data_IF_684507510381
#
_entry.id   IF_684507510381
#
_cell.length_a   1.000
_cell.length_b   1.000
_cell.length_c   1.000
_cell.angle_alpha   90.00
_cell.angle_beta   90.00
_cell.angle_gamma   90.00
#
_symmetry.space_group_name_H-M   'P 1'
#
loop_
_entity.id
_entity.type
_entity.pdbx_description
1 polymer ?
#
# COMPACT_ATOMS: atom_id res chain seq x y z
N UNK A 1 30.12 -27.17 7.25
CA UNK A 1 30.13 -26.56 6.20
C UNK A 1 29.40 -25.10 6.99
N UNK A 2 30.16 -24.01 7.13
CA UNK A 2 29.14 -22.55 7.91
C UNK A 2 28.40 -22.42 6.98
N UNK A 3 26.92 -22.31 7.26
CA UNK A 3 25.72 -21.90 6.94
C UNK A 3 26.04 -20.71 6.64
N UNK A 4 25.90 -20.01 5.37
CA UNK A 4 26.26 -18.37 4.90
C UNK A 4 24.99 -17.93 5.20
N UNK A 5 25.12 -17.16 6.65
CA UNK A 5 23.50 -16.34 7.10
C UNK A 5 23.19 -15.30 5.86
N UNK A 6 21.99 -15.77 5.32
CA UNK A 6 21.47 -15.12 4.11
C UNK A 6 20.44 -13.99 4.72
N UNK A 7 20.71 -13.00 4.93
CA UNK A 7 19.62 -11.94 5.44
C UNK A 7 18.03 -12.16 4.69
N UNK A 8 17.20 -12.36 5.56
CA UNK A 8 15.70 -12.52 4.79
C UNK A 8 15.05 -12.08 4.45
N UNK A 9 15.77 -10.48 4.49
CA UNK A 9 14.96 -8.91 4.56
C UNK A 9 15.60 -8.66 2.95
N UNK A 10 15.94 -9.46 1.90
CA UNK A 10 16.43 -8.81 1.36
C UNK A 10 15.58 -8.95 -0.18
N UNK A 11 15.40 -8.15 -0.61
CA UNK A 11 14.27 -8.30 -1.83
C UNK A 11 15.12 -8.39 -3.34
N UNK A 12 16.50 -9.05 -3.21
CA UNK A 12 17.12 -9.05 -5.01
C UNK A 12 16.59 -10.16 -5.65
N UNK A 13 16.66 -9.22 -7.12
CA UNK A 13 15.93 -10.28 -7.86
C UNK A 13 14.33 -9.69 -7.94
N UNK A 14 13.81 -8.89 -6.98
CA UNK A 14 12.24 -9.00 -7.08
C UNK A 14 12.12 -7.52 -7.75
N UNK A 15 10.94 -7.76 -8.49
CA UNK A 15 10.31 -6.55 -9.27
C UNK A 15 8.82 -6.30 -8.48
N UNK A 16 8.60 -4.86 -7.95
CA UNK A 16 7.70 -4.45 -7.50
C UNK A 16 6.96 -3.57 -8.03
N UNK A 17 6.06 -3.59 -8.16
CA UNK A 17 5.04 -2.58 -8.62
C UNK A 17 4.05 -1.91 -7.35
N UNK A 18 3.90 -0.64 -7.61
CA UNK A 18 3.00 0.38 -6.46
C UNK A 18 2.69 1.51 -6.90
N UNK A 19 1.63 1.45 -6.54
CA UNK A 19 0.44 2.34 -6.63
C UNK A 19 0.62 3.67 -5.90
N UNK A 20 0.27 4.87 -6.80
CA UNK A 20 0.68 5.79 -5.71
C UNK A 20 1.76 6.15 -5.20
N UNK A 21 3.16 5.54 -5.66
CA UNK A 21 3.85 5.37 -5.25
C UNK A 21 4.99 6.77 -5.51
N UNK A 22 4.86 7.81 -6.01
CA UNK A 22 4.92 9.03 -6.68
C UNK A 22 5.37 9.72 -4.94
N UNK A 23 4.64 9.91 -4.26
CA UNK A 23 4.32 10.58 -3.05
C UNK A 23 4.09 9.58 -1.90
N UNK A 24 4.71 10.14 -0.30
CA UNK A 24 3.86 10.12 1.29
C UNK A 24 4.08 8.25 1.22
N UNK A 25 3.11 7.65 1.67
CA UNK A 25 3.72 5.91 2.14
C UNK A 25 4.25 5.77 0.97
N UNK A 26 3.44 5.29 -0.54
CA UNK A 26 3.96 4.60 -1.14
C UNK A 26 5.18 5.13 -1.97
N UNK A 27 5.87 6.25 -1.85
CA UNK A 27 7.48 6.67 -1.61
C UNK A 27 8.21 6.01 -0.65
N UNK A 28 7.52 6.37 0.45
CA UNK A 28 8.39 5.41 1.91
C UNK A 28 8.91 4.09 1.61
N UNK A 29 7.69 3.13 0.96
CA UNK A 29 7.62 1.98 0.44
C UNK A 29 8.37 1.71 -0.83
N UNK A 30 8.49 2.78 -1.76
CA UNK A 30 9.49 2.37 -2.92
C UNK A 30 10.86 2.84 -2.45
N UNK A 31 11.24 3.66 -1.62
CA UNK A 31 12.56 3.71 -1.21
C UNK A 31 13.15 2.74 -0.38
N UNK A 32 12.00 1.55 0.45
CA UNK A 32 12.65 1.11 1.36
C UNK A 32 12.81 -0.67 0.77
N UNK A 33 11.66 -0.64 -0.63
CA UNK A 33 11.93 -1.69 -1.75
C UNK A 33 13.58 -1.92 -2.62
N UNK A 34 13.85 -0.42 -2.71
CA UNK A 34 15.14 -0.21 -3.73
C UNK A 34 16.19 -0.58 -3.00
N UNK A 35 16.23 -0.32 -1.47
CA UNK A 35 17.16 -0.02 -0.41
C UNK A 35 17.28 -1.50 0.15
N UNK A 36 16.36 -2.26 -0.39
CA UNK A 36 16.60 -3.91 -0.22
C UNK A 36 16.82 -5.08 -1.04
N UNK A 37 16.83 -3.97 -2.90
CA UNK A 37 17.03 -4.48 -3.85
C UNK A 37 16.49 -5.57 -4.57
N UNK A 38 15.08 -4.36 -4.44
CA UNK A 38 14.26 -4.96 -5.45
C UNK A 38 14.03 -3.52 -6.48
N UNK A 39 13.68 -4.44 -7.87
CA UNK A 39 13.44 -2.95 -8.72
C UNK A 39 12.04 -2.79 -8.80
N UNK A 40 11.69 -1.20 -9.19
CA UNK A 40 10.13 -0.72 -8.65
C UNK A 40 10.09 -0.02 -9.57
N UNK A 41 7.98 -0.34 -10.10
CA UNK A 41 8.08 0.76 -10.65
C UNK A 41 6.76 1.51 -10.51
N UNK A 42 6.73 2.33 -10.55
CA UNK A 42 6.10 3.26 -9.12
C UNK A 42 4.75 3.75 -10.52
N UNK A 43 3.42 3.38 -10.39
CA UNK A 43 2.42 3.89 -10.98
C UNK A 43 1.27 5.00 -9.97
N UNK A 44 0.73 6.43 -11.10
CA UNK A 44 0.34 7.57 -10.31
C UNK A 44 -0.47 8.51 -11.62
N UNK A 45 -1.27 9.08 -11.39
CA UNK A 45 -1.94 9.77 -12.49
C UNK A 45 -1.25 10.99 -12.83
N UNK A 46 -0.10 11.13 -12.14
CA UNK A 46 0.57 12.61 -12.43
C UNK A 46 1.53 12.44 -12.42
N UNK A 47 2.41 12.52 -13.91
CA UNK A 47 3.99 12.11 -14.05
C UNK A 47 5.00 12.93 -13.13
N UNK A 48 4.73 14.31 -13.29
CA UNK A 48 5.59 15.32 -12.39
C UNK A 48 6.23 14.38 -11.00
N UNK A 49 5.15 14.01 -10.46
CA UNK A 49 5.31 13.65 -9.10
C UNK A 49 6.00 12.25 -9.35
N UNK A 50 6.03 11.63 -9.88
CA UNK A 50 6.49 10.19 -10.49
C UNK A 50 7.74 10.17 -11.07
N UNK A 51 8.01 11.39 -11.89
CA UNK A 51 9.73 11.41 -12.12
C UNK A 51 10.11 11.68 -11.31
N UNK A 52 9.92 13.06 -10.21
CA UNK A 52 10.83 13.32 -9.07
C UNK A 52 11.39 12.15 -8.34
N UNK A 53 10.19 11.17 -7.94
CA UNK A 53 10.40 10.23 -7.00
C UNK A 53 11.45 9.19 -7.48
N UNK A 54 11.42 8.73 -9.18
CA UNK A 54 12.12 8.47 -9.53
C UNK A 54 13.60 8.70 -9.95
N UNK A 55 13.67 10.02 -9.80
CA UNK A 55 15.17 10.67 -9.78
C UNK A 55 15.54 10.19 -8.56
N UNK A 56 15.12 10.55 -7.19
CA UNK A 56 15.73 10.53 -5.98
C UNK A 56 16.07 8.79 -5.75
N UNK A 57 15.00 7.94 -6.04
CA UNK A 57 15.07 6.38 -6.07
C UNK A 57 16.35 5.93 -6.35
N UNK A 58 16.54 6.11 -7.69
CA UNK A 58 17.57 5.99 -8.72
C UNK A 58 17.58 4.97 -9.72
N UNK A 59 18.32 4.18 -10.32
CA UNK A 59 18.34 3.36 -11.07
C UNK A 59 16.98 2.05 -11.45
N UNK A 60 17.13 1.66 -9.55
CA UNK A 60 16.19 0.32 -9.82
C UNK A 60 14.77 1.01 -9.90
N UNK A 61 14.36 2.17 -10.13
CA UNK A 61 13.17 2.68 -10.25
C UNK A 61 12.68 3.24 -11.45
N UNK A 62 11.92 2.54 -11.82
CA UNK A 62 10.62 3.66 -13.39
C UNK A 62 9.63 4.06 -12.64
N UNK A 63 8.94 4.75 -14.23
CA UNK A 63 7.55 4.67 -13.62
C UNK A 63 6.12 4.30 -15.02
N UNK A 64 4.82 4.30 -14.80
CA UNK A 64 4.13 4.55 -15.61
C UNK A 64 2.84 5.62 -15.13
N UNK A 65 2.31 6.58 -16.05
CA UNK A 65 1.16 7.28 -15.85
C UNK A 65 -0.18 6.34 -16.01
N UNK A 66 -0.68 5.73 -14.96
CA UNK A 66 -2.02 5.46 -14.83
C UNK A 66 -2.70 5.70 -13.87
N UNK A 67 -3.92 5.55 -14.08
CA UNK A 67 -5.12 6.08 -12.92
C UNK A 67 -6.06 4.28 -12.73
N UNK A 68 -5.87 4.46 -11.37
CA UNK A 68 -6.16 2.97 -10.91
C UNK A 68 -7.88 2.83 -11.26
N UNK A 69 -8.51 3.93 -11.54
CA UNK A 69 -9.94 3.11 -11.79
C UNK A 69 -10.52 2.71 -13.64
N UNK A 70 -9.07 2.94 -13.94
CA UNK A 70 -8.82 2.70 -15.83
C UNK A 70 -8.89 1.22 -15.66
N UNK A 71 -9.88 0.21 -15.18
CA UNK A 71 -10.22 -1.47 -15.04
C UNK A 71 -9.84 -1.82 -16.00
N UNK A 72 -9.81 -0.96 -17.28
CA UNK A 72 -9.92 -1.68 -19.02
C UNK A 72 -8.43 -1.98 -19.15
N UNK A 73 -7.94 -1.03 -18.81
CA UNK A 73 -6.44 -0.75 -18.73
C UNK A 73 -5.54 -1.69 -18.39
N UNK A 74 -6.16 -2.10 -16.80
CA UNK A 74 -4.94 -3.04 -16.09
C UNK A 74 -4.39 -4.45 -16.88
N UNK A 75 -4.94 -4.81 -17.51
CA UNK A 75 -4.19 -6.43 -18.20
C UNK A 75 -2.69 -5.22 -18.85
N UNK A 76 -3.18 -4.46 -19.96
CA UNK A 76 -2.74 -4.20 -21.02
C UNK A 76 -0.77 -3.61 -20.14
N UNK A 77 -1.88 -2.76 -18.96
CA UNK A 77 -0.55 -1.89 -18.04
C UNK A 77 0.54 -3.51 -17.80
N UNK A 78 -0.31 -4.64 -17.11
CA UNK A 78 0.85 -5.16 -16.84
C UNK A 78 1.65 -5.78 -17.32
N UNK A 79 1.02 -6.24 -19.11
CA UNK A 79 1.64 -6.58 -20.04
C UNK A 79 3.15 -6.05 -20.45
N UNK A 80 2.84 -4.67 -20.30
CA UNK A 80 4.30 -3.69 -20.69
C UNK A 80 5.18 -3.70 -20.14
N UNK A 81 4.52 -3.49 -18.38
CA UNK A 81 5.61 -4.12 -17.60
C UNK A 81 6.15 -5.47 -17.54
N UNK A 82 5.73 -6.01 -17.79
CA UNK A 82 6.16 -7.51 -17.74
C UNK A 82 6.88 -7.66 -18.95
N UNK A 83 6.78 -7.37 -19.85
CA UNK A 83 7.52 -7.23 -21.39
C UNK A 83 9.08 -6.25 -21.31
N UNK A 84 8.65 -5.46 -20.54
CA UNK A 84 10.22 -4.51 -20.13
C UNK A 84 11.08 -5.07 -18.80
N UNK A 85 10.40 -5.41 -18.00
CA UNK A 85 11.09 -5.34 -16.91
C UNK A 85 10.98 -7.04 -16.28
N UNK A 86 10.04 -7.88 -16.72
CA UNK A 86 9.74 -9.01 -16.13
C UNK A 86 8.83 -8.91 -15.37
N UNK A 87 8.83 -10.37 -14.60
CA UNK A 87 7.45 -10.98 -13.90
C UNK A 87 7.09 -10.15 -12.51
N UNK A 88 5.92 -9.41 -12.43
CA UNK A 88 5.99 -8.63 -10.96
C UNK A 88 5.72 -9.68 -10.11
N UNK A 89 6.71 -9.65 -8.69
CA UNK A 89 6.79 -10.71 -7.73
C UNK A 89 6.10 -10.02 -6.31
N UNK A 90 5.82 -8.68 -6.56
CA UNK A 90 5.61 -8.00 -5.58
C UNK A 90 4.67 -6.99 -6.16
N UNK A 91 3.22 -6.51 -5.77
CA UNK A 91 2.34 -5.96 -6.13
C UNK A 91 1.96 -5.15 -4.73
N UNK A 92 2.20 -4.04 -4.67
CA UNK A 92 1.49 -2.61 -3.32
C UNK A 92 0.49 -2.15 -3.68
N UNK A 93 -0.50 -2.09 -3.25
CA UNK A 93 -2.16 -1.53 -3.42
C UNK A 93 -2.23 -0.44 -2.65
N UNK A 94 -0.97 0.81 -2.59
CA UNK A 94 -1.08 2.29 -1.55
C UNK A 94 -2.23 3.22 -2.21
N UNK A 95 -2.25 3.37 -3.79
CA UNK A 95 -3.28 4.56 -4.22
C UNK A 95 -4.85 4.21 -3.80
N UNK A 96 -4.80 5.48 -3.00
CA UNK A 96 -6.26 5.69 -2.60
C UNK A 96 -6.84 7.05 -2.87
N UNK A 97 -8.20 7.49 -2.45
CA UNK A 97 -8.57 8.66 -2.01
C UNK A 97 -9.57 8.52 -0.57
N UNK A 98 -9.12 9.76 -0.15
CA UNK A 98 -9.41 9.93 1.27
C UNK A 98 -10.73 10.79 0.78
N UNK A 99 -11.53 11.10 1.85
CA UNK A 99 -13.03 11.81 2.13
C UNK A 99 -13.15 12.11 3.19
N UNK A 100 -13.36 13.18 3.41
CA UNK A 100 -13.90 13.96 4.92
C UNK A 100 -15.18 14.84 4.89
N UNK A 101 -16.27 14.43 5.09
CA UNK A 101 -17.53 14.67 4.67
C UNK A 101 -18.53 13.83 5.94
N UNK A 102 -19.47 14.38 6.64
CA UNK A 102 -20.16 14.01 7.84
C UNK A 102 -20.92 13.27 6.42
N UNK A 103 -21.39 11.91 7.65
CA UNK A 103 -22.21 10.74 6.65
C UNK A 103 -23.42 11.12 6.08
N UNK A 104 -24.31 12.16 6.80
CA UNK A 104 -25.71 12.65 5.86
C UNK A 104 -25.39 13.35 4.85
N UNK A 105 -24.17 13.70 4.74
CA UNK A 105 -24.20 14.69 3.22
C UNK A 105 -23.40 13.95 2.61
N UNK A 106 -22.98 12.90 2.55
CA UNK A 106 -22.28 12.17 1.55
C UNK A 106 -23.21 11.66 0.62
N UNK A 107 -22.91 11.69 -0.86
CA UNK A 107 -23.59 11.48 -1.57
C UNK A 107 -23.30 10.13 -2.02
N UNK A 108 -24.27 9.18 -2.80
CA UNK A 108 -23.88 7.78 -3.19
C UNK A 108 -22.62 8.01 -4.63
N UNK A 109 -22.54 8.81 -4.99
CA UNK A 109 -21.60 9.00 -5.95
C UNK A 109 -20.34 9.26 -6.13
N UNK A 110 -20.30 9.67 -4.41
CA UNK A 110 -19.25 10.23 -4.10
C UNK A 110 -18.43 9.37 -3.08
N UNK A 111 -19.68 8.14 -2.64
CA UNK A 111 -18.91 6.71 -1.77
C UNK A 111 -18.71 5.58 -2.87
N UNK A 112 -19.62 5.51 -3.98
CA UNK A 112 -19.05 4.70 -4.98
C UNK A 112 -17.90 5.55 -5.90
N UNK A 113 -17.26 6.76 -5.40
CA UNK A 113 -15.55 7.48 -6.31
C UNK A 113 -14.47 6.77 -5.28
N UNK A 114 -14.93 6.83 -4.19
CA UNK A 114 -14.06 6.66 -2.90
C UNK A 114 -13.95 4.58 -3.40
N UNK A 115 -14.75 3.85 -3.43
CA UNK A 115 -14.86 2.81 -3.34
C UNK A 115 -14.20 2.02 -5.07
N UNK A 116 -14.62 2.93 -5.95
CA UNK A 116 -13.76 2.68 -7.19
C UNK A 116 -12.51 2.72 -7.36
N UNK A 117 -11.72 4.09 -6.32
CA UNK A 117 -10.34 4.12 -6.25
C UNK A 117 -9.93 3.20 -5.57
N UNK A 118 -10.36 2.81 -4.47
CA UNK A 118 -9.62 2.00 -2.85
C UNK A 118 -10.17 0.85 -3.23
N UNK A 119 -10.79 -0.07 -3.46
CA UNK A 119 -11.19 -1.13 -4.02
C UNK A 119 -11.10 -1.87 -4.87
N UNK A 120 -12.37 -1.17 -6.23
CA UNK A 120 -12.19 -1.65 -7.55
C UNK A 120 -10.70 -1.53 -8.01
N UNK A 121 -10.10 -0.57 -8.30
CA UNK A 121 -9.07 -0.31 -8.58
C UNK A 121 -7.60 -1.20 -7.98
N UNK A 122 -7.42 -1.69 -6.70
CA UNK A 122 -7.21 -2.35 -6.00
C UNK A 122 -7.22 -4.04 -6.58
N UNK A 123 -8.36 -4.04 -6.54
CA UNK A 123 -9.19 -5.66 -6.87
C UNK A 123 -8.70 -5.76 -8.37
N UNK A 124 -8.68 -4.81 -9.37
CA UNK A 124 -8.56 -5.06 -10.57
C UNK A 124 -6.78 -5.03 -10.56
N UNK A 125 -5.77 -4.94 -10.35
CA UNK A 125 -4.71 -4.92 -10.39
C UNK A 125 -3.89 -6.47 -9.86
N UNK A 126 -5.01 -6.54 -8.91
CA UNK A 126 -4.55 -7.56 -7.88
C UNK A 126 -4.72 -8.87 -8.83
N UNK A 127 -5.78 -9.02 -9.48
CA UNK A 127 -6.40 -10.20 -10.30
C UNK A 127 -5.40 -10.10 -11.57
N UNK A 128 -5.44 -9.23 -12.38
CA UNK A 128 -4.19 -9.06 -12.87
C UNK A 128 -2.81 -9.49 -12.88
N UNK A 129 -2.50 -9.11 -11.61
CA UNK A 129 -0.62 -9.90 -11.43
C UNK A 129 -0.79 -11.00 -10.93
N UNK A 130 -1.80 -11.49 -10.45
CA UNK A 130 -2.33 -12.46 -9.59
C UNK A 130 -1.83 -13.78 -10.69
N UNK A 131 -2.43 -13.85 -12.29
CA UNK A 131 -2.81 -14.49 -13.33
C UNK A 131 -0.84 -14.58 -13.23
N UNK A 132 -0.07 -13.90 -13.48
CA UNK A 132 1.25 -13.91 -13.54
C UNK A 132 2.43 -14.98 -11.98
N UNK A 133 2.15 -14.38 -10.99
CA UNK A 133 2.55 -14.85 -10.24
C UNK A 133 1.85 -16.68 -9.45
N UNK A 134 0.61 -16.43 -10.07
CA UNK A 134 -0.19 -17.90 -10.50
C UNK A 134 1.07 -19.13 -11.14
N UNK A 135 0.70 -18.58 -12.26
CA UNK A 135 1.98 -19.50 -13.33
C UNK A 135 3.73 -19.44 -12.75
N UNK A 136 3.94 -18.44 -11.61
CA UNK A 136 5.55 -18.67 -11.82
C UNK A 136 5.60 -19.32 -10.26
N UNK A 137 4.39 -19.85 -8.81
CA UNK A 137 4.42 -20.08 -8.15
C UNK A 137 4.53 -19.70 -6.54
N UNK A 138 5.29 -18.03 -7.06
CA UNK A 138 5.34 -17.05 -6.69
C UNK A 138 4.52 -15.64 -6.12
N UNK A 139 4.40 -14.95 -5.14
CA UNK A 139 4.17 -13.55 -5.53
C UNK A 139 3.42 -13.42 -3.91
N UNK A 140 3.54 -11.77 -3.98
CA UNK A 140 3.21 -10.70 -2.90
C UNK A 140 2.40 -10.36 -3.09
N UNK A 141 1.42 -9.57 -2.42
CA UNK A 141 0.56 -8.36 -2.69
C UNK A 141 0.29 -8.03 -1.17
N UNK A 142 0.45 -6.94 -1.10
CA UNK A 142 0.14 -5.85 0.25
C UNK A 142 -1.51 -4.72 -0.35
N UNK A 143 -1.57 -4.71 0.58
CA UNK A 143 -2.73 -3.73 0.69
C UNK A 143 -2.27 -2.75 1.53
N UNK A 144 -2.17 -1.14 1.58
CA UNK A 144 -2.35 -0.42 2.76
C UNK A 144 -3.43 -0.15 2.57
N UNK A 145 -4.08 -0.48 3.88
CA UNK A 145 -4.88 -0.02 4.46
C UNK A 145 -5.42 0.81 5.47
N UNK A 146 -5.78 1.11 6.20
CA UNK A 146 -6.13 1.75 7.90
C UNK A 146 -6.60 1.82 8.78
N UNK A 147 -5.84 2.39 9.90
CA UNK A 147 -6.56 2.19 11.21
C UNK A 147 -7.98 2.23 11.28
N UNK A 148 -8.49 3.40 10.34
CA UNK A 148 -9.80 3.30 10.22
C UNK A 148 -10.38 2.11 9.70
N UNK A 149 -10.22 0.90 9.19
CA UNK A 149 -10.54 -0.49 8.72
C UNK A 149 -10.74 -1.33 10.46
N UNK A 150 -10.17 -0.71 11.52
CA UNK A 150 -10.19 -1.31 12.80
C UNK A 150 -10.94 -0.41 13.74
N UNK A 151 -11.19 0.85 13.76
CA UNK A 151 -11.53 1.69 14.54
C UNK A 151 -12.89 2.90 13.75
N UNK A 152 -13.13 3.04 14.67
CA UNK A 152 -14.48 4.35 13.95
C UNK A 152 -14.01 5.94 14.03
N UNK A 153 -14.00 6.07 12.77
CA UNK A 153 -13.00 7.90 12.82
C UNK A 153 -14.70 8.67 12.50
N UNK A 154 -15.02 9.71 12.79
CA UNK A 154 -16.15 10.51 12.08
C UNK A 154 -15.60 10.99 11.12
N UNK A 155 -16.93 11.67 10.20
CA UNK A 155 -16.41 12.01 8.99
C UNK A 155 -15.65 11.37 7.90
N UNK A 156 -15.23 10.12 8.10
CA UNK A 156 -14.57 9.45 6.78
C UNK A 156 -15.88 8.59 6.06
N UNK A 157 -16.89 7.87 6.61
CA UNK A 157 -17.75 6.31 6.22
C UNK A 157 -17.25 5.56 5.15
N UNK A 158 -17.21 6.46 3.84
CA UNK A 158 -16.96 5.98 3.07
C UNK A 158 -15.13 5.46 2.41
N UNK A 159 -14.38 6.37 3.19
CA UNK A 159 -12.68 5.62 3.08
C UNK A 159 -12.84 4.60 4.29
N UNK A 160 -13.51 4.92 5.27
CA UNK A 160 -13.52 3.51 6.12
C UNK A 160 -14.07 2.53 5.43
N UNK A 161 -15.45 2.52 4.81
CA UNK A 161 -15.49 1.40 4.40
C UNK A 161 -15.03 0.82 3.25
N UNK A 162 -14.21 1.32 1.91
CA UNK A 162 -13.47 1.22 1.29
C UNK A 162 -11.78 0.15 1.89
N UNK A 163 -11.25 0.99 3.09
CA UNK A 163 -10.27 0.62 3.71
C UNK A 163 -10.66 -0.61 4.93
N UNK A 164 -11.82 -1.13 5.04
CA UNK A 164 -12.03 -2.51 5.69
C UNK A 164 -12.63 -2.96 4.61
N UNK A 165 -12.99 -3.16 3.63
CA UNK A 165 -12.95 -4.15 2.58
C UNK A 165 -11.76 -4.70 2.00
N UNK A 166 -10.55 -4.60 2.23
CA UNK A 166 -9.39 -4.84 2.58
C UNK A 166 -9.07 -6.16 3.51
N UNK A 167 -9.57 -5.81 4.41
CA UNK A 167 -10.05 -6.77 5.63
C UNK A 167 -10.08 -8.36 4.82
N UNK A 168 -11.26 -7.89 4.42
CA UNK A 168 -11.85 -9.23 3.94
C UNK A 168 -11.44 -9.42 2.83
N UNK A 169 -10.83 -8.86 1.77
CA UNK A 169 -10.26 -8.99 0.36
C UNK A 169 -8.74 -10.17 1.15
N UNK A 170 -7.87 -9.77 1.53
CA UNK A 170 -7.03 -10.00 2.46
C UNK A 170 -6.82 -11.36 2.70
N UNK A 171 -8.17 -11.64 3.42
CA UNK A 171 -8.19 -13.30 3.96
C UNK A 171 -8.76 -13.91 2.93
N UNK A 172 -10.21 -13.74 1.88
CA UNK A 172 -10.12 -14.11 1.26
C UNK A 172 -9.23 -14.54 -0.38
N UNK A 173 -8.17 -13.58 -0.21
CA UNK A 173 -7.12 -14.05 -1.77
C UNK A 173 -6.10 -14.69 -1.13
N UNK A 174 -5.71 -14.76 -0.03
CA UNK A 174 -4.57 -15.63 0.85
C UNK A 174 -5.25 -16.58 1.03
N UNK A 175 -6.26 -17.11 1.17
CA UNK A 175 -7.05 -18.39 1.61
C UNK A 175 -6.95 -19.28 0.10
N UNK A 176 -7.18 -18.49 -0.95
CA UNK A 176 -7.54 -18.80 -2.24
C UNK A 176 -5.72 -19.39 -3.01
N UNK A 177 -5.18 -18.45 -2.88
CA UNK A 177 -3.93 -18.28 -3.43
C UNK A 177 -2.48 -18.50 -3.18
N UNK A 178 -2.61 -18.65 -1.18
CA UNK A 178 -1.64 -19.35 -0.90
C UNK A 178 -1.15 -20.34 -1.11
N UNK A 179 -1.93 -21.75 -1.31
CA UNK A 179 -1.68 -23.15 -2.04
C UNK A 179 -0.65 -22.84 -3.03
N UNK A 180 -0.73 -21.68 -4.49
CA UNK A 180 0.25 -21.65 -5.50
C UNK A 180 1.03 -20.92 -5.12
N UNK A 181 1.61 -20.26 -3.55
CA UNK A 181 2.76 -19.71 -3.08
C UNK A 181 2.82 -18.26 -2.86
N UNK A 182 1.45 -17.30 -3.41
CA UNK A 182 0.85 -16.06 -3.16
C UNK A 182 0.56 -15.81 -1.92
N UNK A 183 1.29 -14.84 -1.34
CA UNK A 183 1.02 -14.49 0.20
C UNK A 183 0.59 -13.08 0.37
N UNK A 184 -0.78 -13.11 0.81
CA UNK A 184 -1.28 -11.76 0.71
C UNK A 184 -1.76 -10.79 2.10
N UNK A 185 -1.41 -9.60 2.23
CA UNK A 185 -1.41 -9.40 4.11
C UNK A 185 -1.64 -8.00 3.60
N UNK A 186 -2.07 -7.02 4.66
CA UNK A 186 -2.43 -5.80 4.59
C UNK A 186 -1.47 -5.02 5.94
N UNK A 187 -0.95 -3.53 5.46
CA UNK A 187 -0.60 -2.60 6.71
C UNK A 187 -1.70 -1.55 7.21
N UNK A 188 -2.26 -1.61 7.99
CA UNK A 188 -2.88 -0.41 8.68
C UNK A 188 -2.22 0.51 9.33
N UNK A 189 -1.77 1.59 8.48
CA UNK A 189 -1.11 3.03 8.80
C UNK A 189 -1.86 3.68 10.01
N UNK A 190 -1.30 4.27 10.98
CA UNK A 190 -1.66 5.00 11.68
C UNK A 190 -1.75 6.71 11.15
N UNK A 191 -1.19 7.77 11.73
CA UNK A 191 -1.02 9.04 11.90
C UNK A 191 0.26 9.44 11.36
N UNK A 192 0.58 8.71 9.92
CA UNK A 192 2.01 9.17 9.42
C UNK A 192 2.22 10.70 8.87
N UNK A 193 3.24 11.51 8.56
CA UNK A 193 3.64 12.32 8.81
C UNK A 193 4.16 12.37 6.96
N UNK A 194 3.21 12.95 6.62
CA UNK A 194 2.94 13.17 5.25
C UNK A 194 2.57 14.53 4.34
N UNK A 195 3.05 14.88 3.25
CA UNK A 195 2.09 16.56 3.16
C UNK A 195 1.12 16.35 3.31
N UNK A 196 0.05 15.43 2.73
CA UNK A 196 -1.22 16.02 3.28
C UNK A 196 -1.82 15.27 4.75
N UNK A 197 -0.64 15.05 5.33
CA UNK A 197 -0.75 15.27 6.79
C UNK A 197 -0.59 16.51 7.35
N UNK A 198 0.00 17.18 7.18
CA UNK A 198 1.22 18.27 7.45
C UNK A 198 -0.19 19.18 7.15
N UNK A 199 -0.27 19.58 5.82
CA UNK A 199 -2.01 20.25 5.65
C UNK A 199 -2.78 20.06 6.26
N UNK A 200 -3.24 19.31 6.34
CA UNK A 200 -4.29 18.94 7.04
C UNK A 200 -4.24 19.71 9.00
N UNK A 201 -3.12 19.66 8.88
CA UNK A 201 -3.01 20.11 10.74
C UNK A 201 -2.22 21.55 10.92
N UNK A 202 -1.66 21.77 9.44
CA UNK A 202 -0.91 23.31 9.63
C UNK A 202 -1.58 24.33 10.56
N UNK A 203 -3.32 24.21 10.43
CA UNK A 203 -3.80 25.68 10.98
C UNK A 203 -4.92 24.85 12.05
N UNK A 204 -4.12 23.85 12.32
CA UNK A 204 -5.72 23.39 13.48
C UNK A 204 -4.54 22.30 14.50
N UNK A 205 -3.78 23.42 15.70
CA UNK A 205 -3.16 23.05 16.93
C UNK A 205 -3.86 21.36 17.69
N UNK A 206 -5.29 22.14 17.38
CA UNK A 206 -6.17 21.24 18.91
C UNK A 206 -6.44 19.93 17.63
N UNK A 207 -6.04 19.74 16.74
CA UNK A 207 -6.37 18.66 16.03
C UNK A 207 -5.09 17.45 16.44
N UNK A 208 -4.45 18.45 16.34
CA UNK A 208 -2.83 17.64 16.65
C UNK A 208 -2.66 16.98 17.97
N UNK A 209 -3.27 17.86 18.57
CA UNK A 209 -2.71 17.43 20.33
C UNK A 209 -4.37 16.31 20.12
N UNK A 210 -5.45 16.50 19.81
CA UNK A 210 -6.10 15.13 19.86
C UNK A 210 -5.28 13.60 19.11
N UNK A 211 -4.91 13.82 18.24
CA UNK A 211 -4.00 12.85 17.10
C UNK A 211 -2.96 12.52 18.16
N UNK A 212 -1.89 13.09 18.61
CA UNK A 212 -1.21 12.45 19.59
C UNK A 212 -1.82 11.92 20.78
N UNK A 213 -2.71 12.55 21.24
CA UNK A 213 -3.28 12.42 22.67
C UNK A 213 -3.98 11.11 22.35
N UNK A 214 -4.36 10.77 21.31
CA UNK A 214 -5.05 9.52 21.24
C UNK A 214 -3.76 8.09 20.76
N UNK A 215 -2.62 8.69 20.26
CA UNK A 215 -1.51 7.43 19.69
C UNK A 215 -0.41 7.62 21.17
N UNK A 216 -0.96 6.41 21.62
CA UNK A 216 0.19 6.10 22.90
C UNK A 216 1.86 6.37 22.71
N UNK A 217 2.52 6.15 21.36
CA UNK A 217 3.38 6.65 21.03
C UNK A 217 3.55 7.96 21.55
N UNK A 218 2.68 9.13 21.20
CA UNK A 218 3.19 10.55 21.67
C UNK A 218 3.55 11.22 20.53
N UNK A 219 3.76 10.59 19.10
CA UNK A 219 4.58 10.51 17.96
C UNK A 219 3.64 10.52 16.66
N UNK A 220 3.74 10.90 15.88
CA UNK A 220 3.37 10.34 14.40
C UNK A 220 4.16 10.07 13.64
N UNK A 221 3.95 9.18 12.95
CA UNK A 221 4.86 8.02 12.36
C UNK A 221 5.93 8.75 11.17
N UNK A 222 6.50 7.60 10.56
CA UNK A 222 7.23 8.30 9.40
C UNK A 222 6.95 7.54 8.35
N UNK A 223 6.95 8.00 6.99
CA UNK A 223 6.65 6.77 5.65
C UNK A 223 7.37 5.92 5.68
N UNK A 224 9.11 5.56 6.54
CA UNK A 224 9.68 4.99 6.39
C UNK A 224 9.39 4.10 7.09
N UNK A 225 8.38 3.95 8.32
CA UNK A 225 7.95 2.88 9.49
C UNK A 225 7.30 2.00 8.65
N UNK A 226 6.30 2.65 7.20
CA UNK A 226 5.64 1.65 6.55
C UNK A 226 6.30 1.65 5.48
N UNK A 227 7.38 1.70 5.73
CA UNK A 227 8.54 0.96 4.25
C UNK A 227 9.03 0.03 5.22
N UNK A 228 9.85 -0.10 5.95
CA UNK A 228 10.07 -1.11 6.87
C UNK A 228 9.40 -2.08 7.09
N UNK A 229 8.60 -1.74 7.43
CA UNK A 229 7.19 -2.84 7.54
C UNK A 229 6.82 -3.65 5.96
N UNK A 230 6.32 -2.87 5.23
CA UNK A 230 6.11 -3.68 3.71
C UNK A 230 7.03 -4.11 3.44
N UNK A 231 8.48 -4.21 3.32
CA UNK A 231 9.76 -4.89 3.52
C UNK A 231 9.42 -6.18 4.26
N UNK A 232 9.64 -5.82 5.14
CA UNK A 232 9.86 -7.68 6.13
C UNK A 232 8.17 -8.15 5.41
N UNK A 233 6.89 -7.62 5.20
CA UNK A 233 5.70 -8.78 5.00
C UNK A 233 6.07 -9.65 3.87
N UNK A 234 6.56 -8.19 2.57
CA UNK A 234 6.93 -9.30 0.81
C UNK A 234 8.35 -10.37 0.72
N UNK A 235 8.97 -9.64 2.28
CA UNK A 235 10.63 -10.72 2.37
C UNK A 235 10.29 -12.10 2.64
N UNK A 236 11.17 -12.78 2.35
CA UNK A 236 11.75 -14.17 2.98
C UNK A 236 11.44 -14.34 4.64
N UNK A 237 11.61 -13.24 4.76
CA UNK A 237 11.62 -13.29 6.51
C UNK A 237 9.85 -13.45 6.83
N UNK A 238 9.03 -12.92 5.98
CA UNK A 238 7.60 -13.63 6.23
C UNK A 238 6.82 -14.78 5.61
N UNK A 239 7.71 -15.38 5.36
CA UNK A 239 7.45 -16.76 4.43
C UNK A 239 6.49 -17.44 4.96
N UNK A 240 6.19 -17.10 6.72
CA UNK A 240 4.73 -18.14 7.31
C UNK A 240 3.40 -16.87 7.62
N UNK A 241 3.62 -15.83 6.79
CA UNK A 241 2.75 -14.53 6.95
C UNK A 241 2.29 -14.58 6.08
N UNK A 242 0.73 -14.54 6.14
CA UNK A 242 -0.44 -14.12 5.36
C UNK A 242 -1.46 -14.23 5.49
N UNK A 243 -2.70 -13.11 5.10
CA UNK A 243 -3.99 -13.33 5.18
C UNK A 243 -3.96 -12.34 6.68
N UNK A 244 -2.97 -11.57 6.91
CA UNK A 244 -3.16 -10.61 8.07
C UNK A 244 -3.44 -8.99 7.80
N UNK A 245 -3.57 -8.12 8.99
CA UNK A 245 -3.70 -6.89 8.62
C UNK A 245 -2.54 -6.67 9.66
N UNK A 246 -1.49 -5.72 9.39
CA UNK A 246 -0.71 -5.69 10.57
C UNK A 246 -0.86 -3.80 10.66
N UNK A 247 -1.59 -3.75 12.18
CA UNK A 247 -1.36 -2.17 12.70
C UNK A 247 0.02 -1.66 12.75
N UNK A 248 0.17 -0.49 11.66
CA UNK A 248 1.42 0.88 11.85
C UNK A 248 1.08 2.06 12.57
N UNK A 249 0.72 2.03 13.59
CA UNK A 249 0.10 3.16 14.16
C UNK A 249 0.41 3.53 15.44
N UNK A 250 1.61 3.50 15.69
CA UNK A 250 2.18 3.84 17.56
C UNK A 250 0.87 3.59 18.44
N UNK A 251 0.40 2.81 18.41
CA UNK A 251 -1.27 2.18 19.37
C UNK A 251 -2.43 2.93 18.91
N UNK A 252 -2.51 3.62 18.25
CA UNK A 252 -3.86 4.73 18.30
C UNK A 252 -4.96 3.34 17.89
N UNK A 253 -4.99 2.85 17.59
CA UNK A 253 -5.96 1.62 17.57
C UNK A 253 -6.18 0.94 17.91
N UNK A 254 -5.74 0.80 19.69
CA UNK A 254 -5.93 0.28 21.00
C UNK A 254 -6.24 1.25 21.75
N UNK A 255 -5.63 2.50 21.70
CA UNK A 255 -5.29 3.53 23.16
C UNK A 255 -6.88 4.09 23.28
N UNK A 256 -6.96 4.35 24.16
CA UNK A 256 -8.35 5.54 24.88
C UNK A 256 -8.10 6.74 24.49
#
# INVERSE_FOLDING_TARGET
>A
MQQQFRNPFKLDNEIALITGGGTGIGFGIAKAFVNFGAKVIIVGRHEEPLQKAVKELGHMASYRVYDVTKFEKSESLIDSITQQHGHISILVNNAGMHQNKAAIDVTEEEFLQVLNVNVLGSFSLSRQVAKQMLVSSKGNILFIASMTSLIGIPSVTAYSAAKSAYLGMVRSLATEWSPQGIRVNAIAPGFIDTAMMRKATESDPKRVEKILGRTPMGIFGEIEDIGWTAAYLVSPAAKFVTGVCLPVDGGASIGF
#
